data_IF_292383158831
#
_entry.id   IF_292383158831
#
_cell.length_a   1.000
_cell.length_b   1.000
_cell.length_c   1.000
_cell.angle_alpha   90.00
_cell.angle_beta   90.00
_cell.angle_gamma   90.00
#
_symmetry.space_group_name_H-M   'P 1'
#
loop_
_entity.id
_entity.type
_entity.pdbx_description
1 polymer ?
#
# COMPACT_ATOMS: atom_id res chain seq x y z
N UNK A 1 -8.07 -1.69 -27.94
CA UNK A 1 -7.96 -0.52 -27.94
C UNK A 1 -9.48 -0.39 -27.35
N UNK A 2 -9.27 0.51 -26.30
CA UNK A 2 -10.53 0.60 -25.15
C UNK A 2 -10.54 2.00 -24.78
N UNK A 3 -11.64 2.70 -24.81
CA UNK A 3 -12.15 4.00 -23.66
C UNK A 3 -12.17 3.11 -21.98
N UNK A 4 -11.29 3.82 -21.32
CA UNK A 4 -11.66 3.47 -19.68
C UNK A 4 -11.67 4.81 -19.05
N UNK A 5 -13.01 4.87 -18.01
CA UNK A 5 -12.93 5.49 -16.93
C UNK A 5 -12.47 4.40 -16.12
N UNK A 6 -11.35 5.71 -15.36
CA UNK A 6 -10.64 4.80 -14.66
C UNK A 6 -10.87 5.83 -13.23
N UNK A 7 -11.34 5.19 -12.02
CA UNK A 7 -11.75 5.88 -11.17
C UNK A 7 -11.11 5.36 -9.45
N UNK A 8 -10.54 6.44 -8.87
CA UNK A 8 -9.49 5.99 -8.48
C UNK A 8 -8.68 7.67 -7.38
N UNK A 9 -8.31 6.97 -6.68
CA UNK A 9 -7.09 8.58 -5.98
C UNK A 9 -5.96 8.40 -7.68
N UNK A 10 -5.84 9.66 -7.76
CA UNK A 10 -4.23 9.69 -8.88
C UNK A 10 -3.27 11.14 -8.46
N UNK A 11 -4.17 11.90 -7.15
CA UNK A 11 -3.51 13.39 -7.48
C UNK A 11 -2.76 13.59 -6.25
N UNK A 12 -2.53 12.43 -5.26
CA UNK A 12 -1.52 12.48 -3.91
C UNK A 12 -0.89 11.33 -4.15
N UNK A 13 0.77 11.37 -2.99
CA UNK A 13 1.42 10.39 -2.69
C UNK A 13 -0.03 9.30 -2.05
N UNK A 14 -0.11 8.24 -2.41
CA UNK A 14 -1.30 7.40 -1.77
C UNK A 14 -0.59 5.98 -2.27
N UNK A 15 -0.66 4.81 -2.23
CA UNK A 15 -0.90 3.50 -2.73
C UNK A 15 -1.94 3.27 -3.66
N UNK A 16 -3.28 3.74 -3.46
CA UNK A 16 -4.21 3.84 -5.21
C UNK A 16 -3.11 5.07 -5.78
N UNK A 17 -2.98 5.60 -5.22
CA UNK A 17 -2.70 6.91 -6.68
C UNK A 17 -0.95 6.09 -7.52
N UNK A 18 -0.20 5.11 -6.88
CA UNK A 18 0.89 4.88 -6.88
C UNK A 18 0.24 3.45 -8.03
N UNK A 19 -0.79 2.86 -7.37
CA UNK A 19 -1.20 1.43 -9.08
C UNK A 19 -1.93 2.10 -9.40
N UNK A 20 -2.64 3.74 -9.72
CA UNK A 20 -3.69 4.24 -10.87
C UNK A 20 -2.05 4.73 -12.09
N UNK A 21 -1.26 5.31 -11.29
CA UNK A 21 -0.05 5.76 -12.12
C UNK A 21 0.35 4.33 -13.12
N UNK A 22 1.18 3.50 -11.97
CA UNK A 22 1.26 2.83 -12.56
C UNK A 22 1.13 1.53 -13.35
N UNK A 23 0.29 1.23 -13.47
CA UNK A 23 -1.07 0.44 -14.32
C UNK A 23 -1.50 1.07 -15.48
N UNK A 24 -2.27 2.66 -15.18
CA UNK A 24 -2.82 3.37 -16.43
C UNK A 24 -1.87 3.68 -17.12
N UNK A 25 -0.65 4.35 -17.13
CA UNK A 25 0.26 4.51 -17.80
C UNK A 25 0.66 3.23 -19.13
N UNK A 26 0.83 1.96 -18.25
CA UNK A 26 1.40 1.10 -19.13
C UNK A 26 0.22 0.36 -20.04
N UNK A 27 -1.21 0.49 -19.26
CA UNK A 27 -2.64 -0.01 -20.72
C UNK A 27 -2.42 1.31 -21.23
N UNK A 28 -2.29 2.55 -21.28
CA UNK A 28 -1.92 3.19 -22.20
C UNK A 28 -0.91 3.44 -23.13
N UNK A 29 0.27 2.61 -22.54
CA UNK A 29 0.93 2.19 -23.82
C UNK A 29 0.76 1.25 -24.40
N UNK A 30 -0.12 0.38 -24.19
CA UNK A 30 -0.26 -0.57 -25.20
C UNK A 30 -1.78 -0.31 -25.53
N UNK A 31 -2.06 1.02 -26.11
CA UNK A 31 -3.14 1.64 -26.45
C UNK A 31 -4.27 1.72 -26.35
N UNK A 32 -4.34 1.82 -24.85
CA UNK A 32 -6.09 1.92 -24.16
C UNK A 32 -6.27 3.62 -24.33
N UNK A 33 -6.90 4.06 -24.21
CA UNK A 33 -7.53 5.74 -23.49
C UNK A 33 -8.00 5.96 -22.63
N UNK A 34 -7.50 6.18 -21.69
CA UNK A 34 -7.12 6.25 -19.87
C UNK A 34 -7.71 7.40 -19.79
N UNK A 35 -9.04 7.87 -18.99
CA UNK A 35 -9.55 8.92 -18.21
C UNK A 35 -9.60 8.80 -16.83
N UNK A 36 -9.12 9.15 -16.00
CA UNK A 36 -9.08 8.75 -14.54
C UNK A 36 -9.51 10.04 -13.78
N UNK A 37 -10.71 9.73 -13.40
CA UNK A 37 -11.43 10.57 -12.29
C UNK A 37 -10.72 10.25 -10.81
N UNK A 38 -10.22 11.41 -10.51
CA UNK A 38 -8.65 11.40 -9.50
C UNK A 38 -9.70 11.84 -8.90
N UNK A 39 -10.17 11.15 -7.48
CA UNK A 39 -11.22 11.10 -6.29
C UNK A 39 -9.61 11.72 -4.73
N UNK A 40 -10.54 12.87 -4.42
CA UNK A 40 -9.39 13.13 -3.42
C UNK A 40 -8.55 14.47 -3.76
N UNK A 41 -8.84 14.76 -5.26
CA UNK A 41 -7.09 15.37 -5.83
C UNK A 41 -8.05 16.84 -5.65
N UNK A 42 -7.34 18.24 -5.54
CA UNK A 42 -7.94 19.19 -5.25
C UNK A 42 -7.19 20.01 -6.22
N UNK A 43 -6.70 19.81 -7.44
CA UNK A 43 -6.10 20.53 -8.38
C UNK A 43 -4.94 21.24 -8.26
N UNK A 44 -4.33 21.38 -6.97
CA UNK A 44 -3.52 22.73 -6.94
C UNK A 44 -2.54 21.90 -7.48
N UNK A 45 -2.29 21.15 -7.64
CA UNK A 45 -0.43 20.65 -8.64
C UNK A 45 -1.03 19.68 -10.01
N UNK A 46 0.01 20.21 -10.93
CA UNK A 46 -0.63 19.35 -11.87
C UNK A 46 0.27 18.06 -11.94
N UNK A 47 -0.29 17.13 -12.08
CA UNK A 47 0.49 15.75 -12.42
C UNK A 47 0.93 15.46 -13.42
N UNK A 48 2.25 15.54 -14.12
CA UNK A 48 2.53 15.30 -15.01
C UNK A 48 2.39 13.26 -15.36
N UNK A 49 2.24 13.41 -16.76
CA UNK A 49 1.81 11.91 -17.19
C UNK A 49 1.17 11.64 -18.64
N UNK A 50 0.85 10.62 -19.22
CA UNK A 50 0.21 10.54 -20.39
C UNK A 50 -1.73 10.28 -19.86
N UNK A 51 -1.44 10.40 -18.38
CA UNK A 51 -3.42 10.22 -17.98
C UNK A 51 -3.86 11.19 -18.18
N UNK A 52 -5.25 11.30 -18.93
CA UNK A 52 -5.94 12.12 -18.54
C UNK A 52 -7.08 12.30 -17.33
N UNK A 53 -6.31 13.39 -16.37
CA UNK A 53 -7.13 13.44 -14.90
C UNK A 53 -8.39 14.46 -15.35
N UNK A 54 -9.51 13.90 -14.49
CA UNK A 54 -10.59 14.67 -14.17
C UNK A 54 -10.47 14.93 -12.68
N UNK A 55 -11.31 16.08 -12.39
CA UNK A 55 -10.88 16.72 -10.71
C UNK A 55 -12.46 15.95 -10.17
N UNK A 56 -12.38 15.48 -9.42
CA UNK A 56 -13.77 14.94 -8.50
C UNK A 56 -13.93 16.69 -7.70
N UNK A 57 -14.65 16.85 -7.94
CA UNK A 57 -15.46 18.35 -6.96
C UNK A 57 -15.02 18.49 -5.80
N UNK A 58 -14.58 20.10 -5.57
CA UNK A 58 -14.74 19.99 -3.96
C UNK A 58 -15.94 20.48 -3.28
N UNK A 59 -16.33 19.53 -2.03
CA UNK A 59 -17.73 20.22 -1.98
C UNK A 59 -17.94 18.79 -0.71
N UNK A 60 -18.69 18.61 -0.17
CA UNK A 60 -18.87 17.70 0.91
C UNK A 60 -18.53 15.99 0.77
N UNK A 61 -18.51 15.73 1.45
CA UNK A 61 -17.49 13.78 1.37
C UNK A 61 -18.21 13.00 0.21
N UNK A 62 -19.39 12.93 -0.32
CA UNK A 62 -19.93 12.47 -1.28
C UNK A 62 -19.31 13.11 -2.91
N UNK A 63 -19.23 14.21 -2.67
CA UNK A 63 -18.43 14.86 -4.13
C UNK A 63 -17.01 14.61 -3.88
N UNK A 64 -16.47 15.08 -3.25
CA UNK A 64 -14.95 14.76 -2.58
C UNK A 64 -14.95 12.79 -3.29
N UNK A 65 -15.80 12.20 -3.38
CA UNK A 65 -15.73 10.56 -3.77
C UNK A 65 -15.86 10.38 -5.16
N UNK A 66 -16.58 11.95 -6.14
CA UNK A 66 -16.78 11.51 -6.89
C UNK A 66 -17.77 10.88 -7.38
N UNK A 67 -18.53 10.68 -6.68
CA UNK A 67 -19.79 9.60 -7.18
C UNK A 67 -20.40 10.15 -7.95
N UNK A 68 -21.36 11.74 -7.98
CA UNK A 68 -22.28 12.00 -9.09
C UNK A 68 -21.26 11.91 -10.11
N UNK A 69 -19.81 12.93 -9.97
CA UNK A 69 -19.35 12.85 -11.34
C UNK A 69 -18.58 11.62 -11.97
N UNK A 70 -18.66 11.06 -11.44
CA UNK A 70 -18.59 8.95 -12.22
C UNK A 70 -19.70 9.12 -13.37
N UNK A 71 -21.01 9.59 -13.06
CA UNK A 71 -21.82 9.35 -13.76
C UNK A 71 -21.80 10.37 -15.05
N UNK A 72 -21.80 11.59 -14.02
CA UNK A 72 -21.63 12.33 -15.75
C UNK A 72 -20.43 12.12 -16.51
N UNK A 73 -19.04 11.54 -16.06
CA UNK A 73 -17.76 11.00 -16.99
C UNK A 73 -18.27 9.75 -17.64
N UNK A 74 -19.28 8.91 -17.32
CA UNK A 74 -19.67 7.98 -18.31
C UNK A 74 -20.39 8.48 -19.21
N UNK A 75 -21.79 9.22 -19.04
CA UNK A 75 -22.01 10.15 -20.28
C UNK A 75 -21.58 10.71 -20.87
N UNK A 76 -20.64 12.17 -20.42
CA UNK A 76 -19.69 12.73 -21.25
C UNK A 76 -18.79 11.56 -22.51
N UNK A 77 -17.71 10.76 -21.93
CA UNK A 77 -17.16 10.16 -22.05
C UNK A 77 -17.16 8.81 -23.37
N UNK A 78 -18.83 8.29 -22.58
CA UNK A 78 -18.96 6.77 -23.25
C UNK A 78 -17.58 5.96 -23.16
N UNK A 79 -17.64 5.36 -22.07
CA UNK A 79 -16.17 4.53 -22.06
C UNK A 79 -16.10 3.28 -22.27
N UNK A 80 -15.61 2.16 -23.04
CA UNK A 80 -16.01 1.28 -22.92
C UNK A 80 -15.77 0.58 -21.53
N UNK A 81 -14.95 0.60 -20.85
CA UNK A 81 -15.71 -0.10 -19.50
C UNK A 81 -15.10 1.32 -18.20
N UNK A 82 -15.59 0.71 -17.02
CA UNK A 82 -15.35 1.73 -16.08
C UNK A 82 -14.83 0.45 -15.10
N UNK A 83 -13.44 1.48 -14.48
CA UNK A 83 -12.48 0.79 -14.11
C UNK A 83 -12.54 1.41 -12.46
N UNK A 84 -12.39 0.52 -11.28
CA UNK A 84 -12.09 0.70 -9.59
C UNK A 84 -11.04 0.62 -9.26
N UNK A 85 -10.16 1.53 -8.66
CA UNK A 85 -9.20 1.22 -7.70
C UNK A 85 -9.18 1.76 -6.24
N UNK A 86 -10.28 1.17 -5.65
CA UNK A 86 -11.13 1.81 -4.38
C UNK A 86 -11.41 0.55 -3.07
N UNK A 87 -11.46 0.45 -2.23
CA UNK A 87 -11.63 -0.15 -0.80
C UNK A 87 -13.24 -0.98 -1.17
N UNK A 88 -13.46 -1.69 -1.21
CA UNK A 88 -14.95 -2.70 -1.29
C UNK A 88 -16.28 -1.44 -0.65
N UNK A 89 -16.09 -1.20 0.51
CA UNK A 89 -17.25 -0.29 0.72
C UNK A 89 -17.85 0.85 0.12
N UNK A 90 -16.32 1.15 -1.03
CA UNK A 90 -16.60 2.46 -1.71
C UNK A 90 -17.13 1.87 -2.77
N UNK A 91 -16.45 0.89 -3.47
CA UNK A 91 -17.03 0.19 -4.81
C UNK A 91 -18.45 0.02 -4.65
N UNK A 92 -19.35 -0.62 -3.84
CA UNK A 92 -20.57 -0.91 -3.11
C UNK A 92 -21.27 0.23 -2.81
N UNK A 93 -20.77 1.08 -2.34
CA UNK A 93 -22.00 3.02 -2.29
C UNK A 93 -21.67 3.24 -3.82
N UNK A 94 -20.98 3.38 -4.26
CA UNK A 94 -21.19 3.87 -5.86
C UNK A 94 -21.68 2.81 -6.87
N UNK A 95 -21.63 1.55 -6.55
CA UNK A 95 -22.79 0.94 -7.95
C UNK A 95 -24.22 0.32 -7.27
N UNK A 96 -23.93 -0.05 -6.12
CA UNK A 96 -25.50 -0.38 -4.97
C UNK A 96 -26.15 0.41 -4.34
N UNK A 97 -25.92 1.91 -4.03
CA UNK A 97 -26.46 2.90 -3.78
C UNK A 97 -27.50 3.54 -4.42
N UNK A 98 -28.76 3.32 -4.20
CA UNK A 98 -29.92 4.02 -5.19
C UNK A 98 -30.11 5.17 -5.31
N UNK A 99 -29.27 6.07 -3.88
CA UNK A 99 -29.35 7.52 -3.80
C UNK A 99 -28.31 8.08 -4.85
N UNK A 100 -27.74 7.41 -5.63
CA UNK A 100 -25.97 7.83 -6.24
C UNK A 100 -27.15 7.94 -8.13
N UNK A 101 -27.80 6.32 -7.72
CA UNK A 101 -28.66 6.88 -9.22
C UNK A 101 -30.34 5.86 -9.10
N UNK A 102 -30.56 6.91 -8.95
CA UNK A 102 -31.97 6.41 -9.17
C UNK A 102 -32.33 5.61 -10.08
N UNK A 103 -32.35 5.98 -11.48
CA UNK A 103 -32.56 4.42 -12.67
C UNK A 103 -31.64 3.80 -12.99
N UNK A 104 -30.46 3.79 -12.40
CA UNK A 104 -29.46 3.14 -12.76
C UNK A 104 -29.51 2.22 -13.90
N UNK A 105 -29.68 2.63 -15.03
CA UNK A 105 -29.45 2.45 -16.45
C UNK A 105 -28.11 2.23 -16.87
N UNK A 106 -27.24 3.30 -16.76
CA UNK A 106 -26.38 4.18 -17.42
C UNK A 106 -25.21 2.82 -16.21
N UNK A 107 -25.23 2.45 -15.35
CA UNK A 107 -24.24 1.81 -14.72
C UNK A 107 -24.33 0.40 -14.50
N UNK A 108 -25.75 -0.50 -14.87
CA UNK A 108 -25.89 -1.74 -15.01
C UNK A 108 -25.65 -2.24 -17.05
N UNK A 109 -25.58 -1.05 -17.83
CA UNK A 109 -24.91 -1.44 -19.51
C UNK A 109 -23.54 -1.52 -19.06
N UNK A 110 -22.89 -0.74 -18.48
CA UNK A 110 -21.38 -0.48 -18.39
C UNK A 110 -20.84 -1.85 -18.03
N UNK A 111 -19.61 -2.35 -18.49
CA UNK A 111 -19.07 -3.27 -18.06
C UNK A 111 -18.44 -2.87 -16.88
N UNK A 112 -17.83 -2.92 -15.90
CA UNK A 112 -17.16 -2.81 -14.92
C UNK A 112 -16.21 -3.68 -14.24
N UNK A 113 -15.08 -3.28 -13.87
CA UNK A 113 -14.06 -3.83 -13.41
C UNK A 113 -13.61 -3.18 -11.79
N UNK A 114 -13.11 -3.90 -11.09
CA UNK A 114 -12.88 -3.40 -9.33
C UNK A 114 -11.96 -4.62 -9.15
N UNK A 115 -10.85 -3.04 -9.22
CA UNK A 115 -9.61 -3.86 -8.64
C UNK A 115 -9.40 -3.73 -6.74
N UNK A 116 -9.50 -5.11 -6.30
CA UNK A 116 -9.95 -4.27 -4.66
C UNK A 116 -8.20 -4.94 -3.89
N UNK A 117 -8.57 -4.32 -2.62
CA UNK A 117 -7.85 -4.66 -1.85
C UNK A 117 -8.61 -5.15 -0.46
N UNK A 118 -8.49 -6.66 -0.33
CA UNK A 118 -8.90 -7.41 1.08
C UNK A 118 -7.80 -7.00 1.89
N UNK A 119 -7.97 -6.71 3.24
CA UNK A 119 -7.07 -6.22 4.10
C UNK A 119 -7.01 -6.78 5.47
N UNK A 120 -7.92 -8.00 5.45
CA UNK A 120 -8.25 -8.77 6.71
C UNK A 120 -9.44 -9.89 6.65
N UNK A 121 -9.50 -10.58 7.67
CA UNK A 121 -10.21 -11.58 7.68
C UNK A 121 -12.08 -11.69 7.62
N UNK A 122 -12.50 -12.34 7.62
CA UNK A 122 -14.47 -12.64 7.70
C UNK A 122 -15.03 -11.42 6.85
N UNK A 123 -14.49 -11.38 5.63
CA UNK A 123 -15.24 -10.02 4.92
C UNK A 123 -17.04 -10.19 4.96
N UNK A 124 -17.59 -9.15 4.97
CA UNK A 124 -18.96 -9.05 4.94
C UNK A 124 -19.47 -9.32 3.66
N UNK A 125 -20.94 -10.11 3.77
CA UNK A 125 -21.37 -11.18 2.80
C UNK A 125 -21.71 -9.90 1.59
N UNK A 126 -21.98 -8.98 1.71
CA UNK A 126 -22.16 -7.88 0.51
C UNK A 126 -20.96 -7.40 -0.23
N UNK A 127 -19.78 -7.92 0.47
CA UNK A 127 -18.78 -7.90 -0.18
C UNK A 127 -18.45 -9.40 -1.10
N UNK A 128 -19.31 -10.50 -1.05
CA UNK A 128 -19.17 -11.81 -1.58
C UNK A 128 -20.06 -11.21 -2.47
N UNK A 129 -20.89 -10.36 -2.72
CA UNK A 129 -21.96 -10.38 -3.71
C UNK A 129 -21.27 -9.42 -4.58
N UNK A 130 -20.40 -8.84 -4.37
CA UNK A 130 -19.68 -7.93 -5.60
C UNK A 130 -19.29 -8.28 -6.79
N UNK A 131 -19.06 -9.39 -7.01
CA UNK A 131 -18.43 -10.59 -8.19
C UNK A 131 -19.80 -11.31 -9.19
N UNK A 132 -21.16 -10.70 -8.50
CA UNK A 132 -22.25 -11.10 -9.12
C UNK A 132 -22.95 -9.29 -10.21
N UNK A 133 -22.32 -8.62 -9.81
CA UNK A 133 -22.54 -6.95 -10.13
C UNK A 133 -21.29 -6.37 -10.93
N UNK A 134 -20.03 -6.76 -10.41
CA UNK A 134 -19.04 -5.89 -11.39
C UNK A 134 -17.80 -7.46 -11.78
N UNK A 135 -16.85 -7.35 -12.69
CA UNK A 135 -15.65 -7.98 -12.55
C UNK A 135 -14.81 -7.89 -11.28
N UNK A 136 -14.46 -8.50 -10.80
CA UNK A 136 -13.69 -7.99 -9.58
C UNK A 136 -12.43 -8.94 -9.32
N UNK A 137 -11.35 -7.99 -9.45
CA UNK A 137 -9.70 -8.24 -9.62
C UNK A 137 -9.19 -8.46 -8.07
N UNK A 138 -8.86 -9.39 -7.36
CA UNK A 138 -8.31 -9.04 -6.07
C UNK A 138 -7.00 -8.46 -5.95
N UNK A 139 -6.05 -8.07 -5.20
CA UNK A 139 -4.72 -7.62 -5.19
C UNK A 139 -4.13 -8.93 -4.85
N UNK A 140 -4.26 -9.49 -4.08
CA UNK A 140 -3.36 -10.72 -3.81
C UNK A 140 -4.42 -12.01 -3.41
N UNK A 141 -3.83 -13.25 -3.70
CA UNK A 141 -4.13 -14.74 -3.09
C UNK A 141 -5.04 -14.85 -1.88
N UNK A 142 -4.20 -14.03 -0.98
CA UNK A 142 -5.07 -14.11 0.24
C UNK A 142 -6.64 -13.13 0.20
N UNK A 143 -6.57 -12.11 -0.69
CA UNK A 143 -7.44 -11.04 -0.59
C UNK A 143 -8.40 -12.15 -1.75
N UNK A 144 -8.25 -13.18 -3.00
CA UNK A 144 -9.28 -13.73 -3.81
C UNK A 144 -9.91 -14.78 -2.50
N UNK A 145 -9.06 -15.28 -1.96
CA UNK A 145 -9.53 -16.61 -0.83
C UNK A 145 -10.98 -16.41 0.01
N UNK A 146 -10.44 -14.99 0.67
CA UNK A 146 -11.50 -13.90 1.53
C UNK A 146 -12.97 -13.70 0.79
N UNK A 147 -12.77 -13.69 -0.69
CA UNK A 147 -13.85 -13.34 -1.85
C UNK A 147 -14.18 -14.97 -2.05
N UNK A 148 -14.19 -15.76 -1.73
CA UNK A 148 -14.68 -17.19 -2.75
C UNK A 148 -14.32 -17.16 -3.85
N UNK A 149 -13.21 -16.74 -4.03
CA UNK A 149 -12.43 -16.89 -5.78
C UNK A 149 -11.17 -17.39 -5.80
N UNK A 150 -10.97 -18.01 -6.75
CA UNK A 150 -9.60 -18.52 -7.22
C UNK A 150 -7.93 -17.59 -7.00
N UNK A 151 -7.71 -18.04 -6.32
CA UNK A 151 -6.30 -16.96 -6.08
C UNK A 151 -5.46 -16.92 -7.21
N UNK A 152 -5.93 -17.63 -8.53
CA UNK A 152 -5.24 -17.15 -9.70
C UNK A 152 -5.92 -16.46 -10.10
N UNK A 153 -6.62 -15.78 -9.61
CA UNK A 153 -7.49 -14.45 -10.35
C UNK A 153 -6.87 -13.66 -9.39
N UNK A 154 -6.21 -13.37 -8.33
CA UNK A 154 -5.56 -12.22 -7.99
C UNK A 154 -4.18 -11.82 -9.18
N UNK A 155 -4.37 -10.59 -9.53
CA UNK A 155 -3.37 -9.09 -10.10
C UNK A 155 -2.68 -8.77 -8.92
N UNK A 156 -1.06 -9.19 -8.72
CA UNK A 156 -0.44 -8.65 -7.60
C UNK A 156 0.27 -7.07 -7.92
N UNK A 157 0.19 -6.31 -7.30
CA UNK A 157 1.19 -4.63 -7.58
C UNK A 157 2.46 -5.67 -7.96
N UNK A 158 3.23 -4.41 -8.83
CA UNK A 158 4.59 -4.42 -8.96
C UNK A 158 5.79 -3.66 -8.02
N UNK A 159 7.03 -3.46 -8.45
CA UNK A 159 7.45 -2.39 -8.15
C UNK A 159 8.21 -1.57 -8.84
N UNK A 160 7.88 -0.28 -9.21
CA UNK A 160 9.15 0.33 -10.30
C UNK A 160 10.48 0.14 -10.08
N UNK A 161 11.22 0.06 -10.87
CA UNK A 161 12.80 0.11 -11.23
C UNK A 161 13.59 1.16 -10.17
N UNK A 162 13.25 2.04 -9.83
CA UNK A 162 13.53 3.37 -9.17
C UNK A 162 13.87 2.53 -7.90
N UNK A 163 12.79 1.73 -7.46
CA UNK A 163 13.38 0.87 -5.95
C UNK A 163 14.23 -0.60 -6.09
N UNK A 164 15.52 -0.08 -5.90
CA UNK A 164 16.83 -0.58 -6.23
C UNK A 164 17.68 -0.43 -4.78
N UNK A 165 18.56 -1.66 -4.62
CA UNK A 165 19.49 -1.54 -3.70
C UNK A 165 20.30 -0.67 -3.93
N UNK A 166 20.95 0.56 -2.94
CA UNK A 166 21.95 1.19 -3.06
C UNK A 166 23.53 0.42 -3.06
N UNK A 167 24.33 1.30 -4.04
CA UNK A 167 25.88 0.84 -3.00
C UNK A 167 26.16 1.07 -1.94
N UNK A 168 27.11 0.31 -0.43
CA UNK A 168 27.61 1.01 0.14
C UNK A 168 28.24 2.49 0.56
N UNK A 169 28.71 3.13 -0.43
CA UNK A 169 29.16 4.50 -0.94
C UNK A 169 27.73 5.50 -0.92
N UNK A 170 26.96 5.35 -1.62
CA UNK A 170 25.38 5.60 -1.77
C UNK A 170 24.26 5.60 -0.36
N UNK A 171 24.53 4.31 0.29
CA UNK A 171 24.17 4.33 1.59
C UNK A 171 24.74 5.19 2.37
N UNK A 172 25.98 5.55 2.68
CA UNK A 172 26.45 6.26 3.53
C UNK A 172 26.34 7.75 3.47
N UNK A 173 26.16 8.00 1.94
CA UNK A 173 26.07 9.12 1.42
C UNK A 173 24.76 10.00 2.66
N UNK A 174 24.18 8.99 2.17
CA UNK A 174 22.40 9.58 1.98
C UNK A 174 21.80 9.88 4.03
N UNK A 175 23.00 8.28 4.40
CA UNK A 175 23.14 8.69 6.08
C UNK A 175 23.29 10.16 6.82
N UNK A 176 24.87 10.43 5.95
CA UNK A 176 25.55 11.45 6.24
C UNK A 176 24.18 12.57 6.36
N UNK A 177 23.51 13.00 4.96
CA UNK A 177 23.13 13.77 4.56
C UNK A 177 21.99 14.05 6.09
N UNK A 178 21.39 12.53 6.35
CA UNK A 178 20.39 12.84 7.66
C UNK A 178 20.73 12.55 8.94
N UNK A 179 22.59 13.14 8.99
CA UNK A 179 22.82 12.92 10.79
C UNK A 179 22.59 11.51 10.86
N UNK A 180 22.39 10.37 10.17
CA UNK A 180 22.79 9.38 10.90
C UNK A 180 24.47 8.84 10.88
N UNK A 181 24.74 8.05 11.74
CA UNK A 181 26.23 7.71 11.89
C UNK A 181 26.34 6.46 11.14
N UNK A 182 27.58 6.14 10.46
CA UNK A 182 27.75 5.15 9.92
C UNK A 182 27.40 3.46 9.94
N UNK A 183 28.05 3.32 11.30
CA UNK A 183 27.45 1.97 12.18
C UNK A 183 26.19 1.97 12.87
N UNK A 184 25.27 3.23 12.79
CA UNK A 184 23.66 3.11 13.59
C UNK A 184 22.99 2.18 12.67
N UNK A 185 22.33 1.40 13.75
CA UNK A 185 21.09 0.45 12.96
C UNK A 185 19.82 1.23 12.89
N UNK A 186 19.37 1.12 11.99
CA UNK A 186 17.95 2.00 11.52
C UNK A 186 17.55 1.35 10.95
N UNK A 187 16.41 1.09 12.11
CA UNK A 187 15.09 0.05 12.15
C UNK A 187 14.18 1.49 11.22
N UNK A 188 13.78 1.19 9.92
CA UNK A 188 12.51 1.92 9.27
C UNK A 188 11.38 1.72 9.10
N UNK A 189 10.22 2.42 9.21
CA UNK A 189 9.34 2.83 8.48
C UNK A 189 8.42 4.18 7.62
N UNK A 190 8.14 3.53 6.48
CA UNK A 190 7.39 4.62 5.29
C UNK A 190 6.13 3.97 5.66
N UNK A 191 5.09 4.67 5.94
CA UNK A 191 3.58 4.79 6.09
C UNK A 191 2.60 5.66 6.71
N UNK A 192 1.53 5.64 6.55
CA UNK A 192 0.35 6.50 6.64
C UNK A 192 0.28 6.52 8.17
N UNK A 193 0.15 7.69 8.94
CA UNK A 193 0.03 7.19 10.72
C UNK A 193 -1.58 6.92 10.98
N UNK A 194 -1.92 5.83 10.58
CA UNK A 194 -3.56 5.17 10.97
C UNK A 194 -3.48 3.82 11.58
N UNK A 195 -4.70 3.43 11.97
CA UNK A 195 -4.96 2.85 13.08
C UNK A 195 -4.78 1.29 12.45
N UNK A 196 -4.87 1.10 11.27
CA UNK A 196 -4.61 -0.28 10.55
C UNK A 196 -3.04 -0.69 10.36
N UNK A 197 -2.20 0.90 10.37
CA UNK A 197 -0.40 0.45 10.03
C UNK A 197 -0.08 0.78 11.79
N UNK A 198 -0.76 1.30 12.96
CA UNK A 198 -0.73 0.50 14.25
C UNK A 198 1.18 0.91 14.68
N UNK A 199 1.38 2.59 14.50
CA UNK A 199 2.63 2.89 14.69
C UNK A 199 2.91 2.73 16.03
N UNK A 200 1.82 2.49 17.04
CA UNK A 200 1.83 2.70 18.48
C UNK A 200 2.19 1.15 18.74
N UNK A 201 2.25 0.22 18.12
CA UNK A 201 2.77 -0.91 18.27
C UNK A 201 4.61 -1.18 18.05
N UNK A 202 4.70 -0.50 17.02
CA UNK A 202 6.31 -0.01 15.82
C UNK A 202 6.60 0.49 16.92
N UNK A 203 6.37 1.91 17.53
CA UNK A 203 6.86 2.16 18.94
C UNK A 203 7.28 1.43 20.37
N UNK A 204 5.97 0.36 20.34
CA UNK A 204 6.29 -0.06 21.88
C UNK A 204 7.39 -1.60 21.07
N UNK A 205 7.46 -2.33 20.47
CA UNK A 205 7.97 -3.00 20.13
C UNK A 205 9.73 -2.81 19.92
N UNK A 206 9.87 -1.21 19.27
CA UNK A 206 11.55 -0.73 19.81
C UNK A 206 11.96 -0.37 21.50
N UNK A 207 10.84 0.19 21.72
CA UNK A 207 11.18 0.52 22.81
C UNK A 207 11.82 -0.55 24.16
N UNK A 208 10.80 -1.87 23.71
CA UNK A 208 10.58 -2.93 24.34
C UNK A 208 12.38 -3.96 24.06
N UNK A 209 12.84 -4.05 22.78
CA UNK A 209 13.75 -4.15 22.50
C UNK A 209 15.00 -3.24 23.43
N UNK A 210 15.09 -1.84 23.46
CA UNK A 210 16.10 -0.83 23.88
C UNK A 210 16.13 -1.10 25.56
N UNK A 211 14.83 -1.09 25.81
CA UNK A 211 14.37 -1.37 27.97
C UNK A 211 15.09 -2.68 28.37
N UNK A 212 14.92 -3.27 27.65
CA UNK A 212 15.55 -4.69 27.87
C UNK A 212 17.28 -4.76 27.57
N UNK A 213 18.03 -4.20 26.66
CA UNK A 213 19.01 -4.02 26.45
C UNK A 213 19.37 -5.21 25.32
N UNK A 214 18.69 -5.31 24.21
CA UNK A 214 18.81 -6.19 23.45
C UNK A 214 19.03 -5.34 22.05
N UNK A 215 19.36 -3.83 22.15
CA UNK A 215 19.16 -3.22 21.24
C UNK A 215 20.43 -2.17 21.79
N UNK A 216 21.44 -1.55 21.46
CA UNK A 216 22.27 -0.41 21.95
C UNK A 216 21.26 1.01 21.93
N UNK A 217 21.11 1.57 22.93
CA UNK A 217 20.79 3.17 22.50
C UNK A 217 21.33 3.91 22.09
N UNK A 218 22.75 3.76 22.28
CA UNK A 218 23.33 5.12 20.99
C UNK A 218 23.81 4.36 19.63
N UNK A 219 23.38 3.97 19.42
CA UNK A 219 23.54 3.19 18.33
C UNK A 219 22.23 2.46 17.34
N UNK A 220 21.15 2.96 17.79
CA UNK A 220 19.53 2.59 17.68
C UNK A 220 19.43 3.76 17.37
N UNK A 221 19.18 3.82 15.69
CA UNK A 221 18.11 4.82 15.14
C UNK A 221 16.48 4.46 14.35
N UNK A 222 15.59 4.61 15.00
CA UNK A 222 14.11 4.78 14.47
C UNK A 222 14.34 5.45 13.38
N UNK A 223 14.05 5.58 12.58
CA UNK A 223 13.65 6.74 10.91
C UNK A 223 12.18 6.19 10.72
N UNK A 224 11.45 7.27 10.85
CA UNK A 224 9.59 7.05 10.23
C UNK A 224 9.41 7.92 8.99
N UNK A 225 9.15 7.77 8.23
CA UNK A 225 8.57 8.97 7.17
C UNK A 225 6.74 8.89 7.53
N UNK A 226 6.20 9.77 7.92
CA UNK A 226 4.77 9.27 8.63
C UNK A 226 4.77 10.90 9.14
N UNK A 227 3.16 10.97 9.05
CA UNK A 227 2.70 12.59 10.05
C UNK A 227 3.17 11.87 11.83
N UNK A 228 3.56 13.07 12.06
CA UNK A 228 4.17 12.59 13.46
C UNK A 228 2.86 12.98 14.36
N UNK A 229 1.92 13.64 14.15
CA UNK A 229 0.53 13.80 14.77
C UNK A 229 -0.83 13.30 14.44
N UNK A 230 -1.08 12.41 14.54
CA UNK A 230 -2.85 12.35 13.47
C UNK A 230 -3.26 11.58 14.42
N UNK A 231 -4.61 12.50 15.27
CA UNK A 231 -5.10 11.95 15.88
C UNK A 231 -6.80 11.68 15.49
N UNK A 232 -7.05 11.38 14.12
CA UNK A 232 -8.21 11.22 13.64
C UNK A 232 -8.85 9.64 13.47
N UNK A 233 -7.21 9.72 12.68
CA UNK A 233 -7.21 7.86 12.31
C UNK A 233 -5.96 7.71 12.58
N UNK A 234 -5.00 8.56 13.51
CA UNK A 234 -4.14 7.67 14.08
C UNK A 234 -3.64 7.51 15.38
N UNK A 235 -2.37 8.24 15.73
CA UNK A 235 -1.89 8.27 16.75
C UNK A 235 -1.22 9.82 17.04
N UNK A 236 -0.76 10.11 17.91
CA UNK A 236 0.00 11.28 18.57
C UNK A 236 1.59 10.78 18.65
N UNK A 237 2.66 10.41 17.74
CA UNK A 237 3.80 9.54 17.63
C UNK A 237 4.37 10.94 18.86
N UNK A 238 4.66 11.93 18.72
CA UNK A 238 5.44 12.70 19.54
C UNK A 238 4.92 12.75 20.91
N UNK A 239 4.20 12.04 21.50
CA UNK A 239 3.42 11.99 22.92
C UNK A 239 3.94 10.32 23.18
N UNK A 240 3.75 9.64 22.25
CA UNK A 240 4.89 8.14 22.38
C UNK A 240 6.28 8.31 22.52
N UNK A 241 6.61 9.03 21.81
CA UNK A 241 8.08 9.29 21.19
C UNK A 241 8.91 9.83 22.59
N UNK A 242 8.10 10.68 23.07
CA UNK A 242 9.15 11.73 24.23
C UNK A 242 8.45 10.81 25.73
N UNK A 243 8.11 9.65 25.48
CA UNK A 243 7.72 8.87 26.97
C UNK A 243 9.08 7.66 26.49
N UNK A 244 9.49 7.72 25.87
CA UNK A 244 10.80 5.85 24.90
C UNK A 244 12.30 6.73 25.09
N UNK A 245 12.65 5.12 24.97
CA UNK A 245 14.16 5.32 25.06
C UNK A 245 14.77 5.63 23.62
N UNK A 246 15.39 6.11 22.96
CA UNK A 246 16.32 5.47 22.14
C UNK A 246 16.17 6.86 20.83
N UNK A 247 16.31 7.11 20.21
CA UNK A 247 17.14 8.55 18.97
C UNK A 247 15.42 8.16 17.90
N UNK A 248 14.79 8.63 17.85
CA UNK A 248 13.56 8.54 16.92
C UNK A 248 13.87 9.81 16.04
N UNK A 249 13.81 9.15 14.62
CA UNK A 249 14.10 10.50 13.47
C UNK A 249 12.87 10.81 13.09
N UNK A 250 11.70 11.73 12.88
CA UNK A 250 10.59 11.37 11.99
C UNK A 250 10.15 12.89 10.99
N UNK A 251 10.30 12.53 9.55
CA UNK A 251 10.03 13.02 8.34
C UNK A 251 8.50 13.20 8.16
N UNK A 252 7.94 14.03 8.82
CA UNK A 252 6.47 14.19 8.93
C UNK A 252 5.98 15.32 7.59
N UNK A 253 6.93 15.22 6.87
CA UNK A 253 6.65 15.34 5.50
C UNK A 253 5.84 14.39 4.31
N UNK A 254 4.69 14.32 3.99
CA UNK A 254 3.81 13.11 3.47
C UNK A 254 4.08 13.72 1.68
N UNK A 255 4.55 14.57 1.43
CA UNK A 255 4.57 14.85 -0.53
C UNK A 255 5.97 14.63 -0.79
N UNK A 256 6.94 14.03 -0.24
CA UNK A 256 8.73 13.54 -1.00
C UNK A 256 8.29 13.13 -2.31
N UNK A 257 9.13 13.51 -2.86
CA UNK A 257 9.72 12.98 -4.36
C UNK A 257 9.64 11.29 -3.99
N UNK A 258 9.87 10.74 -4.78
CA UNK A 258 9.72 9.22 -4.58
C UNK A 258 11.00 8.70 -4.46
N UNK A 259 12.24 9.46 -5.44
CA UNK A 259 13.68 10.00 -5.13
C UNK A 259 14.10 9.58 -3.94
N UNK A 260 13.60 10.75 -3.18
CA UNK A 260 14.17 10.85 -1.90
C UNK A 260 13.16 10.11 -0.62
N UNK A 261 12.51 9.07 -1.14
CA UNK A 261 11.71 8.37 -0.20
C UNK A 261 12.29 6.66 -0.75
N UNK A 262 13.37 6.98 -1.27
CA UNK A 262 14.05 5.58 -2.04
C UNK A 262 15.27 5.52 -1.47
N UNK A 263 16.05 7.11 -0.98
CA UNK A 263 17.15 7.42 -0.57
C UNK A 263 16.60 7.10 1.06
N UNK A 264 15.71 7.22 1.71
CA UNK A 264 15.00 6.83 3.10
C UNK A 264 15.44 5.41 3.30
N UNK A 265 14.42 4.51 2.70
CA UNK A 265 14.73 3.43 2.56
C UNK A 265 16.13 3.09 2.59
N UNK A 266 16.77 3.34 1.47
CA UNK A 266 17.81 2.38 1.65
C UNK A 266 18.69 2.71 2.76
N UNK A 267 18.60 3.93 3.69
CA UNK A 267 19.32 4.37 4.65
C UNK A 267 19.18 2.89 5.98
N UNK A 268 17.85 2.08 6.01
CA UNK A 268 17.48 0.98 6.90
C UNK A 268 17.83 -0.17 6.79
N UNK A 269 18.25 -0.77 7.83
CA UNK A 269 18.82 -1.90 7.93
C UNK A 269 17.56 -3.02 8.63
N UNK A 270 16.52 -2.80 8.14
CA UNK A 270 15.26 -3.59 8.74
C UNK A 270 14.60 -2.44 8.49
N UNK A 271 13.27 -3.39 7.69
CA UNK A 271 11.78 -2.40 8.12
C UNK A 271 10.85 -2.83 9.36
N UNK A 272 10.41 -2.36 10.02
CA UNK A 272 9.15 -2.72 11.19
C UNK A 272 8.11 -2.49 10.60
N UNK A 273 7.37 -3.49 10.13
CA UNK A 273 5.81 -3.28 9.50
C UNK A 273 4.77 -4.03 11.05
N UNK A 274 3.81 -2.82 11.44
CA UNK A 274 3.44 -3.67 12.58
C UNK A 274 1.85 -3.40 12.05
N UNK A 275 1.40 -3.27 10.69
CA UNK A 275 0.05 -3.66 9.99
C UNK A 275 -0.89 -4.58 10.45
N UNK A 276 -2.06 -4.16 10.84
CA UNK A 276 -2.54 -5.50 11.35
C UNK A 276 -3.43 -6.05 10.26
N UNK A 277 -3.17 -5.81 9.09
CA UNK A 277 -3.54 -6.08 7.85
C UNK A 277 -3.23 -5.51 6.50
N UNK A 278 -2.91 -5.71 5.16
CA UNK A 278 -2.72 -5.19 4.37
C UNK A 278 -3.64 -5.94 3.07
N UNK A 279 -4.29 -4.59 2.40
CA UNK A 279 -4.35 -5.21 0.92
C UNK A 279 -3.31 -5.87 0.01
N UNK A 280 -2.26 -5.46 0.08
CA UNK A 280 -1.33 -5.67 -0.22
C UNK A 280 0.19 -5.17 0.18
N UNK A 281 0.52 -4.24 0.42
CA UNK A 281 1.49 -3.58 1.23
C UNK A 281 2.86 -3.17 -0.11
N UNK A 282 2.73 -2.47 -0.54
CA UNK A 282 3.79 -1.50 -1.36
C UNK A 282 5.02 -1.86 -0.49
N UNK A 283 4.53 -0.33 0.59
CA UNK A 283 5.85 -0.27 1.40
C UNK A 283 6.63 -1.56 1.45
N UNK A 284 6.03 -2.40 1.93
CA UNK A 284 6.77 -3.86 2.64
C UNK A 284 7.80 -4.09 1.01
N UNK A 285 6.90 -4.41 -0.31
CA UNK A 285 7.12 -4.60 -1.66
C UNK A 285 8.77 -3.73 -2.08
N UNK A 286 8.33 -2.70 -1.96
CA UNK A 286 9.80 -1.43 -1.97
C UNK A 286 10.96 -1.25 -0.93
N UNK A 287 10.88 -1.71 0.14
CA UNK A 287 12.05 -2.29 1.28
C UNK A 287 12.44 -3.37 0.72
N UNK A 288 11.65 -4.41 0.45
CA UNK A 288 12.29 -6.19 -0.33
C UNK A 288 13.40 -5.52 -1.69
N UNK A 289 13.22 -4.73 -2.59
CA UNK A 289 13.44 -4.57 -3.52
C UNK A 289 14.64 -2.99 -3.54
N UNK A 290 14.76 -2.77 -2.46
CA UNK A 290 16.09 -1.92 -1.60
C UNK A 290 17.06 -2.83 -1.40
N UNK A 291 16.40 -4.62 -1.21
CA UNK A 291 17.25 -5.08 0.00
C UNK A 291 17.69 -5.17 1.30
N UNK A 292 15.68 -4.06 1.86
CA UNK A 292 16.04 -4.39 3.02
C UNK A 292 15.00 -5.53 3.91
N UNK A 293 15.58 -6.16 4.83
CA UNK A 293 14.43 -7.06 5.49
C UNK A 293 13.46 -6.32 6.45
N UNK A 294 12.34 -6.91 6.38
CA UNK A 294 11.42 -7.16 7.04
C UNK A 294 10.72 -7.87 7.80
N UNK A 295 10.55 -7.02 8.81
CA UNK A 295 10.02 -7.72 10.13
C UNK A 295 8.45 -7.73 9.94
N UNK A 296 7.42 -8.49 10.19
CA UNK A 296 5.86 -7.68 9.99
C UNK A 296 4.93 -9.14 10.24
N UNK A 297 3.82 -8.71 10.54
CA UNK A 297 3.15 -9.65 10.90
C UNK A 297 2.49 -10.77 10.00
N UNK A 298 2.41 -12.20 10.38
CA UNK A 298 1.98 -13.37 9.56
C UNK A 298 0.48 -13.02 9.53
N UNK A 299 0.17 -12.46 8.44
CA UNK A 299 -1.66 -12.02 8.42
C UNK A 299 -1.92 -11.36 6.86
N UNK A 300 -3.09 -11.66 6.65
CA UNK A 300 -3.81 -11.13 5.09
C UNK A 300 -2.39 -10.86 3.99
N UNK A 301 -2.46 -10.34 3.62
CA UNK A 301 -1.29 -10.06 2.08
C UNK A 301 0.26 -10.30 2.11
N UNK A 302 0.20 -9.50 3.86
CA UNK A 302 2.11 -9.73 3.88
C UNK A 302 2.49 -10.62 3.46
N UNK A 303 2.63 -12.20 3.91
CA UNK A 303 3.45 -13.38 3.79
C UNK A 303 3.19 -13.21 2.41
N UNK A 304 2.54 -12.97 1.89
CA UNK A 304 2.38 -13.56 0.19
C UNK A 304 3.62 -12.11 -0.51
N UNK A 305 3.82 -10.97 -0.05
CA UNK A 305 4.77 -9.89 0.08
C UNK A 305 6.17 -10.21 0.11
N UNK A 306 6.05 -10.86 1.28
CA UNK A 306 7.36 -10.82 2.55
C UNK A 306 8.46 -12.04 1.65
N UNK A 307 7.25 -13.17 1.74
CA UNK A 307 7.84 -14.58 1.55
C UNK A 307 9.55 -14.74 2.35
N UNK A 308 10.10 -15.21 1.74
CA UNK A 308 12.35 -15.51 2.09
C UNK A 308 12.20 -14.05 2.33
N UNK A 309 11.70 -12.54 1.86
CA UNK A 309 12.63 -11.67 2.37
C UNK A 309 12.65 -11.40 3.61
N UNK A 310 12.06 -11.65 4.73
CA UNK A 310 12.13 -10.97 5.62
C UNK A 310 11.55 -11.90 6.77
N UNK A 311 11.20 -11.86 8.43
CA UNK A 311 10.50 -12.61 9.58
C UNK A 311 9.09 -12.51 9.63
N UNK A 312 8.37 -13.55 9.26
CA UNK A 312 6.72 -13.89 9.35
C UNK A 312 6.44 -13.70 11.14
N UNK A 313 6.01 -12.69 12.17
CA UNK A 313 5.51 -12.92 13.04
C UNK A 313 4.01 -13.01 13.32
N UNK A 314 3.83 -14.30 14.10
CA UNK A 314 2.35 -15.02 14.23
C UNK A 314 1.81 -13.69 15.32
N UNK A 315 0.27 -13.25 14.36
CA UNK A 315 -0.36 -12.22 15.59
C UNK A 315 -0.76 -12.75 16.76
N UNK A 316 -0.91 -11.67 17.87
CA UNK A 316 -1.55 -12.27 19.14
C UNK A 316 -2.94 -12.37 19.41
N UNK A 317 -3.95 -11.54 18.54
CA UNK A 317 -5.11 -11.14 18.72
C UNK A 317 -5.86 -10.76 17.51
N UNK A 318 -7.28 -10.89 17.32
CA UNK A 318 -8.40 -10.41 16.45
C UNK A 318 -8.40 -9.31 17.31
N UNK A 319 -8.58 -8.14 16.27
CA UNK A 319 -9.54 -6.92 16.04
C UNK A 319 -10.71 -6.66 14.80
N UNK A 320 -11.75 -6.52 15.11
CA UNK A 320 -12.47 -5.98 14.21
C UNK A 320 -12.67 -4.75 14.12
N UNK A 321 -12.33 -4.53 12.64
CA UNK A 321 -12.46 -2.78 12.60
C UNK A 321 -13.89 -2.28 11.94
N UNK A 322 -14.06 -1.43 12.27
CA UNK A 322 -15.44 -0.66 11.89
C UNK A 322 -16.40 -1.40 10.43
N UNK A 323 -15.92 -2.27 9.73
CA UNK A 323 -16.04 -2.39 8.21
C UNK A 323 -16.83 -4.50 8.83
N UNK A 324 -16.66 -4.71 9.66
CA UNK A 324 -16.71 -6.05 10.26
C UNK A 324 -15.75 -7.21 9.60
N UNK A 325 -14.55 -6.48 9.13
CA UNK A 325 -13.19 -7.28 8.60
C UNK A 325 -12.53 -7.46 10.14
N UNK A 326 -12.02 -8.48 10.31
CA UNK A 326 -10.68 -8.51 11.75
C UNK A 326 -9.36 -8.54 10.77
N UNK A 327 -8.50 -7.34 11.54
CA UNK A 327 -7.37 -7.10 11.70
C UNK A 327 -6.87 -7.97 12.81
N UNK A 328 -5.53 -8.45 12.59
CA UNK A 328 -4.09 -9.43 13.76
C UNK A 328 -3.64 -8.14 14.01
N UNK A 329 -3.48 -7.63 15.30
CA UNK A 329 -2.82 -7.50 16.24
C UNK A 329 -1.33 -8.08 16.74
N UNK A 330 -0.17 -7.07 16.12
CA UNK A 330 0.75 -8.03 16.44
C UNK A 330 1.40 -8.00 17.81
N UNK A 331 2.41 -8.99 18.08
CA UNK A 331 2.68 -8.73 19.36
C UNK A 331 4.65 -8.32 19.41
N UNK A 332 4.26 -7.24 20.13
CA UNK A 332 5.28 -6.75 20.63
C UNK A 332 6.63 -7.14 20.77
N UNK A 333 6.81 -8.55 21.53
CA UNK A 333 7.55 -9.48 22.20
C UNK A 333 8.66 -9.81 21.13
N UNK A 334 7.82 -10.93 20.37
CA UNK A 334 8.49 -11.89 19.17
C UNK A 334 9.08 -10.51 17.81
N UNK A 335 8.50 -9.61 17.43
CA UNK A 335 9.03 -8.37 17.22
C UNK A 335 9.75 -7.92 17.44
N UNK A 336 9.87 -7.92 19.00
CA UNK A 336 11.39 -6.71 19.39
C UNK A 336 12.55 -8.06 19.72
N UNK A 337 12.37 -9.61 19.79
CA UNK A 337 13.24 -10.76 19.50
C UNK A 337 13.63 -10.88 18.04
N UNK A 338 13.12 -10.64 16.89
CA UNK A 338 13.60 -10.50 16.03
C UNK A 338 14.25 -9.43 15.56
N UNK A 339 13.87 -8.20 15.74
CA UNK A 339 14.86 -7.01 16.17
C UNK A 339 16.27 -7.06 16.95
N UNK A 340 16.53 -8.14 17.84
CA UNK A 340 17.39 -8.64 18.37
C UNK A 340 18.47 -9.40 17.39
N UNK A 341 17.71 -10.25 16.72
CA UNK A 341 18.96 -11.55 15.86
C UNK A 341 18.76 -10.18 14.37
N UNK A 342 17.88 -9.66 14.10
CA UNK A 342 18.47 -8.52 13.17
C UNK A 342 20.03 -8.33 13.44
N UNK A 343 19.84 -7.31 14.70
CA UNK A 343 20.93 -6.42 14.89
C UNK A 343 22.34 -7.05 15.20
N UNK A 344 22.09 -8.62 15.53
CA UNK A 344 23.62 -9.61 15.87
C UNK A 344 23.71 -10.09 14.84
N UNK A 345 22.97 -10.15 13.58
CA UNK A 345 22.76 -10.78 12.45
C UNK A 345 24.83 -10.68 11.99
N UNK A 346 25.68 -11.21 11.29
CA UNK A 346 26.94 -10.89 11.44
C UNK A 346 26.78 -10.58 9.65
N UNK A 347 27.72 -9.96 8.97
CA UNK A 347 27.83 -9.58 7.74
C UNK A 347 27.56 -10.73 6.45
N UNK A 348 27.69 -12.41 6.73
CA UNK A 348 27.23 -12.83 5.67
C UNK A 348 25.70 -13.32 6.01
N UNK A 349 25.06 -12.87 6.67
CA UNK A 349 23.75 -12.84 6.90
C UNK A 349 22.94 -11.87 6.52
N UNK A 350 23.34 -10.69 7.11
CA UNK A 350 22.95 -9.32 6.50
C UNK A 350 22.95 -9.71 4.87
N UNK A 351 24.00 -9.71 4.08
CA UNK A 351 24.11 -10.17 2.89
C UNK A 351 23.52 -11.15 2.31
N UNK A 352 22.92 -12.39 3.03
CA UNK A 352 21.97 -13.31 2.42
C UNK A 352 20.67 -12.98 2.68
N UNK A 353 20.05 -12.00 3.91
CA UNK A 353 18.83 -11.67 4.01
C UNK A 353 18.36 -10.81 3.21
N UNK A 354 19.62 -9.52 2.70
CA UNK A 354 19.71 -8.79 1.42
C UNK A 354 19.49 -9.20 0.33
N UNK A 355 19.90 -10.27 -0.05
CA UNK A 355 19.72 -11.12 -1.52
C UNK A 355 18.29 -11.77 -1.51
N UNK A 356 17.74 -12.18 -0.33
CA UNK A 356 16.45 -13.12 -0.25
C UNK A 356 15.24 -12.16 -0.54
N UNK A 357 15.25 -11.10 0.26
CA UNK A 357 14.48 -9.54 -0.20
C UNK A 357 14.21 -9.25 -1.46
N UNK A 358 15.34 -9.29 -1.87
CA UNK A 358 15.55 -8.40 -3.57
C UNK A 358 15.31 -9.78 -4.70
N UNK A 359 15.65 -10.90 -4.04
CA UNK A 359 14.69 -12.06 -5.21
C UNK A 359 13.32 -11.88 -5.01
N UNK A 360 13.37 -11.90 -3.74
CA UNK A 360 11.11 -11.93 -3.50
C UNK A 360 10.32 -10.69 -4.07
N UNK A 361 11.50 -9.88 -4.42
CA UNK A 361 10.71 -8.35 -4.83
C UNK A 361 10.70 -8.49 -6.30
N UNK A 362 11.75 -9.07 -6.98
CA UNK A 362 11.59 -9.62 -8.08
C UNK A 362 10.78 -10.18 -8.92
N UNK A 363 9.91 -10.88 -7.88
CA UNK A 363 8.57 -12.01 -8.48
C UNK A 363 7.80 -10.88 -8.50
N UNK A 364 7.29 -9.87 -8.09
CA UNK A 364 6.37 -8.98 -9.17
C UNK A 364 6.66 -7.42 -9.65
N UNK A 365 6.58 -7.76 -10.59
CA UNK A 365 6.53 -6.58 -11.92
C UNK A 365 4.80 -6.13 -12.34
N UNK A 366 5.56 -4.57 -12.56
CA UNK A 366 4.28 -4.06 -13.36
C UNK A 366 3.71 -4.18 -14.67
N UNK A 367 4.88 -4.67 -15.58
CA UNK A 367 4.31 -4.98 -16.70
C UNK A 367 3.46 -6.27 -16.74
N UNK A 368 4.17 -7.46 -16.36
CA UNK A 368 3.44 -8.40 -15.86
C UNK A 368 1.71 -8.13 -15.51
N UNK A 369 1.64 -7.50 -14.56
CA UNK A 369 0.41 -7.24 -13.84
C UNK A 369 -0.56 -6.23 -14.72
N UNK A 370 0.28 -5.43 -15.60
CA UNK A 370 -0.73 -4.87 -16.76
C UNK A 370 -0.64 -6.09 -18.36
N UNK A 371 -0.14 -6.10 -17.91
CA UNK A 371 -0.61 -7.62 -19.38
C UNK A 371 -2.04 -8.36 -18.74
N UNK A 372 -1.78 -8.92 -17.48
CA UNK A 372 -2.85 -9.46 -16.90
C UNK A 372 -4.30 -9.04 -16.81
N UNK A 373 -3.92 -7.35 -16.77
CA UNK A 373 -5.36 -6.84 -16.79
C UNK A 373 -5.76 -6.14 -18.16
N UNK A 374 -4.79 -6.32 -19.15
CA UNK A 374 -4.94 -6.13 -20.86
C UNK A 374 -5.80 -7.27 -20.88
N UNK A 375 -5.84 -8.83 -20.66
CA UNK A 375 -6.55 -10.19 -20.53
C UNK A 375 -7.96 -9.53 -19.80
N UNK A 376 -8.01 -9.30 -18.67
CA UNK A 376 -9.29 -9.41 -18.13
C UNK A 376 -9.84 -8.00 -18.99
N UNK A 377 -9.32 -7.30 -19.10
CA UNK A 377 -10.23 -6.02 -20.01
C UNK A 377 -10.64 -6.78 -21.26
N UNK A 378 -10.14 -7.09 -22.41
CA UNK A 378 -10.50 -8.06 -23.44
C UNK A 378 -11.66 -8.80 -23.20
N UNK A 379 -11.55 -9.42 -21.99
CA UNK A 379 -12.66 -10.61 -21.33
C UNK A 379 -14.00 -10.02 -21.28
N UNK A 380 -14.27 -9.08 -20.35
CA UNK A 380 -14.94 -7.79 -20.14
C UNK A 380 -15.58 -7.36 -21.62
N UNK A 381 -14.94 -6.25 -22.75
CA UNK A 381 -15.32 -6.33 -23.54
C UNK A 381 -15.72 -7.11 -24.77
N UNK A 382 -15.59 -8.37 -24.41
CA UNK A 382 -16.13 -9.33 -25.52
C UNK A 382 -17.45 -10.22 -24.91
N UNK A 383 -17.69 -9.79 -23.57
CA UNK A 383 -18.90 -10.22 -22.85
C UNK A 383 -19.92 -9.57 -23.23
N UNK A 384 -19.74 -7.54 -23.56
CA UNK A 384 -20.97 -6.87 -23.52
C UNK A 384 -21.31 -6.41 -24.86
#
# INVERSE_FOLDING_TARGET
MARILWVSDAGRATGFATVTHALGERLAAMGHDIHVLAVGWDAKYPVPGPLQLYRAEAGPARQYLGLDRTLELVEHLKPDIVLTVEDPPMVWRRFMDNRFDPDKKVLKRQPIISYLPIDGYGVPPQWLTLKRLVRVVPYSRFGAEQLDMDPDEAIPHGVEPIWRPFSKAERLTVRAKLGIEPDAFVIGRVDSNSRRKDFASTWKTINMALENGWLPEDKTVALFHTKLIETSIGVNLQTLISRGMGKFMVTNEVDWPVEQVVELVNCFDVTLNNSRGEGWGLNILESLACGVPVIAPDSSSIPEVVGDGGVLIEGRAEMTNPYGVDWILSDPLPMALALREMYNADATLRAKLADAAIKQAAKFNWDESAKRFDVVIKEELAKA
#
